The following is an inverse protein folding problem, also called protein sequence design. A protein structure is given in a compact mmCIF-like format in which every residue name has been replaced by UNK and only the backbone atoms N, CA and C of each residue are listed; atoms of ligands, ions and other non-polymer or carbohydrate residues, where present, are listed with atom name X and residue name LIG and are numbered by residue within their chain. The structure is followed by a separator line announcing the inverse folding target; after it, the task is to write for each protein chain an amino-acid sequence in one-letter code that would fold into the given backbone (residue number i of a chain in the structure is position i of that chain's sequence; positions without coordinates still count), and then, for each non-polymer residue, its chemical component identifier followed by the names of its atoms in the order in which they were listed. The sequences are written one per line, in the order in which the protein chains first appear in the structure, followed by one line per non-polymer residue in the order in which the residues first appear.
data_IF_150734969187
#
_entry.id   IF_150734969187
#
_cell.length_a   1.000
_cell.length_b   1.000
_cell.length_c   1.000
_cell.angle_alpha   90.00
_cell.angle_beta   90.00
_cell.angle_gamma   90.00
#
_symmetry.space_group_name_H-M   'P 1'
#
loop_
_entity.id
_entity.type
_entity.pdbx_description
1 polymer ?
#
# COMPACT_ATOMS: atom_id res chain seq x y z
N UNK A 1 -2.81 0.07 -13.43
CA UNK A 1 -1.47 -0.24 -14.10
C UNK A 1 -0.92 -1.17 -14.13
N UNK A 2 -1.13 -2.02 -15.47
CA UNK A 2 -0.25 -3.64 -15.78
C UNK A 2 1.18 -3.50 -15.24
N UNK A 3 1.85 -4.42 -14.89
CA UNK A 3 2.61 -4.22 -14.05
C UNK A 3 3.53 -5.72 -14.85
N UNK A 4 4.18 -6.15 -15.29
CA UNK A 4 5.30 -7.36 -16.05
C UNK A 4 6.76 -7.54 -14.88
N UNK A 5 6.70 -8.59 -14.10
CA UNK A 5 8.13 -8.94 -13.36
C UNK A 5 8.80 -10.26 -14.09
N UNK A 6 10.05 -9.96 -14.19
CA UNK A 6 10.88 -11.07 -14.11
C UNK A 6 10.69 -11.82 -13.42
N UNK A 7 10.75 -13.60 -13.56
CA UNK A 7 10.67 -14.50 -12.43
C UNK A 7 11.79 -14.71 -11.76
N UNK A 8 12.60 -13.96 -11.84
CA UNK A 8 13.87 -13.74 -10.60
C UNK A 8 13.51 -13.00 -9.75
N UNK A 9 13.04 -11.90 -10.00
CA UNK A 9 12.59 -10.68 -8.77
C UNK A 9 12.01 -11.35 -7.92
N UNK A 10 10.32 -12.17 -8.57
CA UNK A 10 9.43 -12.65 -7.84
C UNK A 10 10.20 -13.92 -6.96
N UNK A 11 10.67 -14.86 -7.18
CA UNK A 11 11.26 -15.96 -6.43
C UNK A 11 10.46 -16.71 -6.55
N UNK A 12 10.76 -17.05 -4.84
CA UNK A 12 9.85 -18.04 -3.95
C UNK A 12 8.47 -16.84 -3.32
N UNK A 13 8.08 -15.15 -3.63
CA UNK A 13 7.48 -14.57 -3.02
C UNK A 13 5.83 -15.44 -3.56
N UNK A 14 4.88 -15.14 -2.57
CA UNK A 14 3.88 -15.06 -3.10
C UNK A 14 2.88 -14.56 -2.66
N UNK A 15 1.46 -14.32 -3.20
CA UNK A 15 0.40 -13.55 -2.76
C UNK A 15 0.15 -13.61 -1.27
N UNK A 16 -0.35 -12.62 -0.39
CA UNK A 16 -0.55 -13.12 0.67
C UNK A 16 -2.20 -13.70 0.80
N UNK A 17 -2.12 -14.43 1.48
CA UNK A 17 -3.72 -15.66 1.27
C UNK A 17 -4.74 -14.72 1.97
N UNK A 18 -5.65 -15.14 1.78
CA UNK A 18 -7.23 -14.35 2.42
C UNK A 18 -7.24 -12.83 2.58
N UNK A 19 -6.38 -12.13 1.95
CA UNK A 19 -6.46 -10.65 1.75
C UNK A 19 -6.96 -10.33 0.29
N UNK A 20 -7.81 -9.31 0.30
CA UNK A 20 -8.01 -8.27 -0.91
C UNK A 20 -6.73 -7.24 -0.90
N UNK A 21 -6.54 -6.52 -2.47
CA UNK A 21 -5.56 -6.02 -2.59
C UNK A 21 -4.36 -6.36 -2.31
N UNK A 22 -4.12 -7.98 -2.66
CA UNK A 22 -3.05 -8.24 -2.52
C UNK A 22 -2.11 -7.60 -3.07
N UNK A 23 -2.25 -7.50 -4.63
CA UNK A 23 -1.51 -6.39 -5.52
C UNK A 23 -0.82 -5.08 -4.71
N UNK A 24 -1.55 -4.04 -3.80
CA UNK A 24 -0.45 -2.87 -3.06
C UNK A 24 -0.28 -3.76 -1.97
N UNK A 25 -0.73 -5.28 -1.60
CA UNK A 25 0.89 -5.70 -0.41
C UNK A 25 1.73 -6.23 -0.88
N UNK A 26 1.98 -6.70 -2.46
CA UNK A 26 2.91 -7.90 -2.61
C UNK A 26 3.49 -6.67 -3.78
N UNK A 27 3.47 -6.53 -4.60
CA UNK A 27 4.31 -5.14 -5.59
C UNK A 27 5.34 -4.37 -5.14
N UNK A 28 5.58 -3.84 -3.86
CA UNK A 28 5.52 -2.31 -3.59
C UNK A 28 7.28 -3.54 -2.78
N UNK A 29 7.31 -4.21 -2.73
CA UNK A 29 8.60 -5.44 -2.42
C UNK A 29 8.96 -6.25 -3.47
N UNK A 30 8.50 -6.34 -4.44
CA UNK A 30 9.36 -6.83 -5.78
C UNK A 30 10.00 -5.45 -6.38
N UNK A 31 9.24 -4.39 -6.38
CA UNK A 31 9.97 -2.86 -6.77
C UNK A 31 11.22 -2.85 -5.84
N UNK A 32 11.62 -2.94 -4.87
CA UNK A 32 13.17 -2.77 -3.85
C UNK A 32 13.77 -3.80 -3.97
N UNK A 33 13.43 -5.18 -4.75
CA UNK A 33 14.33 -6.00 -5.91
C UNK A 33 15.03 -5.97 -7.00
N UNK A 34 14.09 -4.77 -7.78
CA UNK A 34 14.75 -4.60 -8.70
C UNK A 34 15.77 -3.06 -9.00
N UNK A 35 16.51 -3.21 -9.85
CA UNK A 35 17.80 -2.75 -9.83
C UNK A 35 17.39 -1.21 -11.17
N UNK A 36 16.57 -1.80 -12.44
CA UNK A 36 16.07 -0.98 -13.44
C UNK A 36 14.63 -1.24 -13.04
N UNK A 37 13.38 -0.67 -13.56
CA UNK A 37 12.28 0.15 -13.56
C UNK A 37 12.30 0.90 -15.16
N UNK A 38 11.63 0.35 -15.97
CA UNK A 38 11.35 1.27 -16.95
C UNK A 38 9.47 1.24 -17.46
N UNK A 39 9.11 2.61 -17.51
CA UNK A 39 7.98 3.21 -17.51
C UNK A 39 7.36 3.46 -18.74
N UNK A 40 6.55 2.16 -19.25
CA UNK A 40 5.89 2.87 -20.52
C UNK A 40 4.49 3.76 -20.65
N UNK A 41 4.18 4.66 -21.07
CA UNK A 41 3.22 5.97 -20.93
C UNK A 41 2.26 5.40 -22.03
N UNK A 42 2.01 4.66 -22.78
CA UNK A 42 1.14 4.19 -23.43
C UNK A 42 0.18 3.15 -23.23
N UNK A 43 -1.19 3.50 -23.15
CA UNK A 43 -2.47 2.39 -23.02
C UNK A 43 -2.03 1.34 -23.66
N UNK A 44 -1.25 0.09 -23.42
CA UNK A 44 -1.61 -1.14 -23.78
C UNK A 44 -2.24 -2.00 -23.24
N UNK A 45 -2.68 -2.13 -21.89
CA UNK A 45 -4.13 -3.21 -21.32
C UNK A 45 -5.19 -2.12 -20.99
N UNK A 46 -6.18 -2.57 -21.17
CA UNK A 46 -7.51 -2.14 -20.85
C UNK A 46 -8.46 -2.79 -19.87
N UNK A 47 -8.62 -1.71 -18.15
CA UNK A 47 -9.75 -2.95 -17.21
C UNK A 47 -11.21 -2.91 -17.97
N UNK A 48 -11.14 -4.09 -17.68
CA UNK A 48 -13.34 -4.30 -18.04
C UNK A 48 -13.24 -3.61 -16.57
N UNK A 49 -14.09 -3.06 -16.57
CA UNK A 49 -15.17 -2.45 -15.81
C UNK A 49 -16.94 -3.07 -15.35
N UNK A 50 -16.35 -3.61 -13.93
CA UNK A 50 -17.46 -4.51 -13.42
C UNK A 50 -18.02 -3.86 -12.19
N UNK A 51 -19.71 -3.47 -12.25
CA UNK A 51 -20.13 -3.44 -10.99
C UNK A 51 -19.77 -3.79 -9.46
N UNK A 52 -19.66 -5.24 -9.92
CA UNK A 52 -19.12 -6.15 -8.44
C UNK A 52 -18.14 -6.35 -8.55
N UNK A 53 -17.27 -5.51 -9.01
CA UNK A 53 -15.67 -5.17 -8.50
C UNK A 53 -15.49 -5.31 -7.53
N UNK A 54 -14.00 -5.54 -6.54
CA UNK A 54 -13.79 -5.14 -5.24
C UNK A 54 -13.80 -3.63 -4.86
N UNK A 55 -13.78 -2.81 -5.70
CA UNK A 55 -13.77 -1.09 -5.59
C UNK A 55 -14.53 -0.84 -5.36
N UNK A 56 -16.05 -1.49 -6.49
CA UNK A 56 -17.12 -1.35 -5.85
C UNK A 56 -18.33 -1.81 -4.71
N UNK A 57 -17.64 -3.00 -4.70
CA UNK A 57 -18.09 -3.85 -3.42
C UNK A 57 -17.42 -3.66 -2.37
N UNK A 58 -17.53 -2.65 -1.40
CA UNK A 58 -16.30 -2.33 -0.42
C UNK A 58 -16.82 -3.40 0.61
N UNK A 59 -16.14 -3.88 1.41
CA UNK A 59 -16.31 -4.50 3.06
C UNK A 59 -15.94 -4.08 3.78
N UNK A 60 -15.69 -4.79 5.53
CA UNK A 60 -15.07 -4.09 6.23
C UNK A 60 -13.19 -4.34 6.58
N UNK A 61 -13.09 -5.71 6.05
CA UNK A 61 -11.69 -6.43 5.67
C UNK A 61 -11.12 -5.67 5.16
N UNK A 62 -11.43 -5.03 3.86
CA UNK A 62 -10.75 -4.17 2.75
C UNK A 62 -9.68 -3.10 3.74
N UNK A 63 -10.01 -2.24 4.48
CA UNK A 63 -9.11 -1.69 5.03
C UNK A 63 -8.53 -2.18 5.92
N UNK A 64 -8.68 -3.21 6.76
CA UNK A 64 -7.77 -4.06 7.25
C UNK A 64 -6.55 -4.95 6.37
N UNK A 65 -6.94 -5.06 5.55
CA UNK A 65 -6.16 -5.87 4.40
C UNK A 65 -4.88 -4.33 3.84
N UNK A 66 -5.75 -3.46 3.94
CA UNK A 66 -4.71 -1.91 3.66
C UNK A 66 -3.84 -1.92 4.83
N UNK A 67 -4.36 -1.88 5.86
CA UNK A 67 -3.24 -1.78 7.11
C UNK A 67 -2.63 -2.94 7.25
N UNK A 68 -2.95 -3.80 7.51
CA UNK A 68 -2.16 -4.90 7.19
C UNK A 68 -0.88 -4.83 6.34
N UNK A 69 -0.96 -4.07 4.68
CA UNK A 69 -0.09 -3.75 3.93
C UNK A 69 0.78 -2.54 4.32
N UNK A 70 0.39 -1.45 5.59
CA UNK A 70 1.46 -0.84 5.99
C UNK A 70 1.88 -1.18 7.18
N UNK A 71 1.76 -2.48 7.61
CA UNK A 71 2.27 -2.63 8.53
C UNK A 71 3.35 -4.14 8.29
N UNK A 72 3.26 -4.76 7.53
CA UNK A 72 4.30 -5.42 6.43
C UNK A 72 4.78 -4.51 5.99
N UNK A 73 4.83 -3.33 5.76
CA UNK A 73 5.90 -2.35 5.25
C UNK A 73 6.62 -1.46 6.32
N UNK A 74 6.27 -0.90 7.39
CA UNK A 74 7.00 -0.37 8.78
C UNK A 74 7.77 -1.36 9.12
N UNK A 75 7.58 -2.79 9.52
CA UNK A 75 8.27 -3.91 9.84
C UNK A 75 9.32 -3.73 9.01
N UNK A 76 9.25 -3.93 7.64
CA UNK A 76 10.54 -4.10 6.49
C UNK A 76 11.38 -3.30 6.68
N UNK A 77 11.21 -1.70 7.01
CA UNK A 77 11.75 -0.84 6.66
C UNK A 77 12.34 -0.76 8.32
N UNK A 78 12.30 -1.29 9.44
CA UNK A 78 12.73 -1.31 10.73
C UNK A 78 14.28 -2.37 9.90
N UNK A 79 13.76 -3.61 9.18
CA UNK A 79 14.76 -3.95 9.17
C UNK A 79 15.98 -3.69 7.97
N UNK A 80 15.41 -2.14 7.05
CA UNK A 80 15.95 -2.03 6.05
C UNK A 80 15.96 -0.58 5.74
N UNK A 81 16.83 -0.15 6.61
CA UNK A 81 16.82 1.59 7.23
C UNK A 81 17.16 2.35 5.52
N UNK A 82 17.99 1.97 4.71
CA UNK A 82 18.30 2.49 3.71
C UNK A 82 17.02 2.58 2.41
N UNK A 83 15.50 1.72 2.86
CA UNK A 83 14.85 2.21 2.09
C UNK A 83 13.47 3.23 2.54
N UNK A 84 13.60 3.59 3.72
CA UNK A 84 12.79 3.96 4.07
C UNK A 84 12.10 5.16 3.85
N UNK A 85 12.63 5.91 3.06
CA UNK A 85 12.07 7.07 2.41
C UNK A 85 11.35 6.67 0.89
N UNK A 86 11.39 5.59 0.45
CA UNK A 86 10.84 5.15 -1.16
C UNK A 86 9.55 4.59 0.08
N UNK A 87 9.60 3.38 0.82
CA UNK A 87 8.90 2.88 1.47
C UNK A 87 7.74 3.88 2.48
N UNK A 88 7.83 5.28 2.94
CA UNK A 88 7.68 6.14 3.94
C UNK A 88 6.40 6.69 2.40
N UNK A 89 6.62 6.80 1.90
CA UNK A 89 5.60 7.05 0.47
C UNK A 89 4.07 6.08 0.29
N UNK A 90 5.22 4.57 0.47
CA UNK A 90 4.08 3.26 -0.02
C UNK A 90 3.06 3.42 1.45
N UNK A 91 3.71 3.82 2.52
CA UNK A 91 2.74 3.62 3.70
C UNK A 91 1.91 4.78 3.87
N UNK A 92 2.42 5.98 3.67
CA UNK A 92 1.40 7.44 3.30
C UNK A 92 0.11 6.44 2.28
N UNK A 93 0.45 5.94 0.98
CA UNK A 93 -0.57 5.22 0.04
C UNK A 93 -1.22 4.70 0.93
N UNK A 94 -1.03 3.63 1.76
CA UNK A 94 -1.61 2.51 2.44
C UNK A 94 -2.75 3.70 3.49
N UNK A 95 -1.94 4.30 4.14
CA UNK A 95 -2.92 5.41 5.40
C UNK A 95 -4.00 6.20 4.49
N UNK A 96 -3.48 6.84 3.43
CA UNK A 96 -5.12 7.72 2.60
C UNK A 96 -5.76 6.59 2.49
N UNK A 97 -5.45 5.35 1.33
CA UNK A 97 -6.22 4.58 0.83
C UNK A 97 -7.56 3.52 1.49
N UNK A 98 -6.90 3.15 2.76
CA UNK A 98 -7.44 2.58 3.94
C UNK A 98 -8.65 3.45 4.57
N UNK A 99 -7.97 4.69 4.74
CA UNK A 99 -8.90 6.16 5.08
C UNK A 99 -9.80 6.10 4.14
N UNK A 100 -9.62 6.50 3.09
CA UNK A 100 -10.84 6.40 1.81
C UNK A 100 -11.95 5.17 2.28
N UNK A 101 -11.23 3.84 2.22
CA UNK A 101 -12.16 2.82 2.36
C UNK A 101 -13.33 2.95 3.42
N UNK A 102 -12.48 3.23 4.40
CA UNK A 102 -13.48 3.72 6.00
C UNK A 102 -14.40 4.95 5.89
N UNK A 103 -14.00 6.20 5.24
CA UNK A 103 -15.06 6.83 5.28
C UNK A 103 -16.13 6.24 3.69
N UNK A 104 -15.58 5.58 2.66
CA UNK A 104 -16.68 5.37 1.78
C UNK A 104 -17.63 4.31 2.36
N UNK A 105 -17.32 3.16 2.88
CA UNK A 105 -18.20 1.88 3.77
C UNK A 105 -18.64 3.21 4.88
N UNK A 106 -18.46 3.42 6.25
CA UNK A 106 -19.19 3.90 7.00
C UNK A 106 -19.99 5.60 7.41
N UNK A 107 -18.92 6.38 5.87
CA UNK A 107 -19.48 7.68 6.23
C UNK A 107 -18.72 8.66 6.99
N UNK A 108 -17.57 8.21 7.71
CA UNK A 108 -16.83 8.63 9.07
C UNK A 108 -15.44 7.82 9.06
N UNK A 109 -14.24 8.29 10.41
CA UNK A 109 -13.21 7.41 10.07
C UNK A 109 -13.53 7.06 11.67
N UNK A 110 -13.50 5.70 11.35
CA UNK A 110 -13.15 5.00 12.64
C UNK A 110 -12.33 3.70 12.30
N UNK A 111 -11.33 3.95 12.88
CA UNK A 111 -10.29 3.36 12.98
C UNK A 111 -10.32 1.78 14.47
N UNK A 112 -10.18 0.64 13.86
CA UNK A 112 -9.44 0.05 15.36
C UNK A 112 -8.65 0.01 16.10
N UNK A 113 -8.60 -0.39 17.13
CA UNK A 113 -7.33 -0.29 17.78
C UNK A 113 -6.18 -0.91 17.45
N UNK A 114 -6.20 -1.75 16.19
CA UNK A 114 -5.26 -2.32 16.02
C UNK A 114 -4.51 -1.24 14.61
N UNK A 115 -5.84 -0.47 13.96
CA UNK A 115 -5.13 0.34 13.03
C UNK A 115 -4.62 1.68 13.76
N UNK A 116 -4.65 1.85 14.65
CA UNK A 116 -4.21 3.17 15.68
C UNK A 116 -2.79 2.65 16.06
N UNK A 117 -2.48 1.57 16.62
CA UNK A 117 -0.86 0.97 16.57
C UNK A 117 -0.32 1.44 15.60
N UNK A 118 -0.74 0.55 14.81
CA UNK A 118 -0.12 0.51 12.84
C UNK A 118 -0.10 1.67 12.26
N UNK A 119 -0.70 2.80 12.87
CA UNK A 119 -0.36 3.84 12.25
C UNK A 119 0.05 4.42 13.54
N UNK A 120 0.48 4.29 14.33
CA UNK A 120 2.08 5.19 15.71
C UNK A 120 2.73 4.12 15.50
N UNK A 121 3.02 3.24 14.88
CA UNK A 121 4.10 2.52 15.16
C UNK A 121 4.77 3.16 13.36
N UNK A 122 4.10 3.02 12.04
CA UNK A 122 4.29 3.46 11.05
C UNK A 122 4.91 4.82 11.45
N UNK A 123 4.23 5.87 12.11
CA UNK A 123 4.73 7.42 12.29
C UNK A 123 5.75 7.37 13.02
N UNK A 124 6.40 6.21 14.31
CA UNK A 124 7.35 6.61 14.37
C UNK A 124 8.87 5.97 13.57
N UNK A 125 8.49 5.02 12.44
CA UNK A 125 9.53 4.58 11.21
C UNK A 125 9.94 5.95 10.03
N UNK A 126 8.75 6.30 10.06
CA UNK A 126 8.32 7.30 8.83
C UNK A 126 10.12 8.35 8.49
N UNK A 127 10.15 8.49 7.63
CA UNK A 127 11.42 10.18 7.38
C UNK A 127 10.04 11.21 7.06
N UNK A 128 9.82 12.00 7.60
CA UNK A 128 9.44 13.02 7.95
C UNK A 128 9.79 13.93 7.03
N UNK A 129 11.23 13.81 6.75
CA UNK A 129 11.10 15.08 5.38
C UNK A 129 10.78 15.16 3.85
N UNK A 130 10.19 14.12 3.74
CA UNK A 130 9.75 13.78 2.55
C UNK A 130 7.72 14.14 2.75
N UNK A 131 7.36 14.08 3.99
CA UNK A 131 5.54 14.60 4.12
C UNK A 131 6.20 16.35 3.97
N UNK A 132 6.04 16.61 2.81
CA UNK A 132 5.56 18.14 2.80
C UNK A 132 4.52 18.41 4.28
N UNK A 133 5.31 19.32 4.99
CA UNK A 133 4.60 19.99 5.25
C UNK A 133 3.77 21.24 5.09
N UNK A 134 2.40 21.41 5.10
CA UNK A 134 1.39 22.09 5.15
C UNK A 134 1.64 23.12 5.73
N UNK A 135 2.20 24.20 4.96
CA UNK A 135 2.81 25.80 4.91
C UNK A 135 1.17 26.03 5.62
N UNK A 136 0.92 25.96 6.93
CA UNK A 136 -0.04 26.94 7.61
C UNK A 136 -0.18 28.67 6.89
N UNK A 137 0.01 28.84 5.99
CA UNK A 137 -0.46 30.32 5.45
C UNK A 137 -2.05 30.88 5.31
#
# INVERSE_FOLDING_TARGET
MTKIFRRNVIGNDRFEEHRRYEDMIFCPFQYFKCHKILKIENKLYFYRKNEKSITENIIDSDAESIFFAMRKMYNYINKNSAKRTVATLMIINCFLEGRKLLRKKKGYYRYSESMLNDIQNALACCDTKIVKKKNNS
#
